data_IF_244450183707
#
_entry.id   IF_244450183707
#
_cell.length_a   1.000
_cell.length_b   1.000
_cell.length_c   1.000
_cell.angle_alpha   90.00
_cell.angle_beta   90.00
_cell.angle_gamma   90.00
#
_symmetry.space_group_name_H-M   'P 1'
#
loop_
_entity.id
_entity.type
_entity.pdbx_description
1 polymer ?
#
# COMPACT_ATOMS: atom_id res chain seq x y z
N UNK A 1 -8.01 50.71 -55.86
CA UNK A 1 -8.85 50.01 -55.05
C UNK A 1 -8.19 48.98 -54.37
N UNK A 2 -7.43 48.36 -53.46
CA UNK A 2 -6.19 47.27 -53.02
C UNK A 2 -7.06 46.89 -51.40
N UNK A 3 -7.94 45.58 -51.59
CA UNK A 3 -8.17 44.63 -50.73
C UNK A 3 -7.40 44.01 -49.54
N UNK A 4 -7.06 44.53 -48.70
CA UNK A 4 -6.37 43.91 -47.54
C UNK A 4 -6.69 42.56 -47.14
N UNK A 5 -6.71 41.27 -47.37
CA UNK A 5 -7.57 39.99 -46.80
C UNK A 5 -6.34 39.68 -45.22
N UNK A 6 -6.92 40.28 -43.80
CA UNK A 6 -6.73 39.85 -42.91
C UNK A 6 -6.84 38.62 -42.69
N UNK A 7 -6.29 37.32 -42.76
CA UNK A 7 -6.54 36.45 -42.07
C UNK A 7 -6.14 35.79 -40.67
N UNK A 8 -7.40 36.22 -39.77
CA UNK A 8 -6.88 35.96 -38.30
C UNK A 8 -6.84 34.50 -38.64
N UNK A 9 -5.62 33.86 -37.84
CA UNK A 9 -5.24 32.01 -37.88
C UNK A 9 -5.84 32.52 -36.29
N UNK A 10 -7.10 32.03 -35.70
CA UNK A 10 -7.68 31.30 -34.87
C UNK A 10 -6.93 30.55 -34.21
N UNK A 11 -5.49 30.42 -33.49
CA UNK A 11 -5.07 29.19 -32.24
C UNK A 11 -6.04 28.76 -31.70
N UNK A 12 -6.85 27.94 -31.90
CA UNK A 12 -7.62 27.15 -30.49
C UNK A 12 -6.43 26.46 -29.71
N UNK A 13 -5.83 27.04 -29.01
CA UNK A 13 -5.13 25.92 -27.59
C UNK A 13 -6.00 25.26 -27.23
N UNK A 14 -6.19 24.19 -27.45
CA UNK A 14 -6.72 23.01 -26.64
C UNK A 14 -5.72 23.08 -25.31
N UNK A 15 -6.14 23.81 -24.29
CA UNK A 15 -5.92 23.50 -22.98
C UNK A 15 -6.21 22.67 -22.22
N UNK A 16 -5.55 21.06 -22.67
CA UNK A 16 -6.23 20.00 -22.01
C UNK A 16 -6.17 20.32 -19.76
N UNK A 17 -6.93 20.72 -19.66
CA UNK A 17 -7.16 20.60 -18.61
C UNK A 17 -7.04 19.33 -17.84
N UNK A 18 -5.99 18.58 -17.31
CA UNK A 18 -6.69 16.98 -16.93
C UNK A 18 -6.98 17.53 -16.02
N UNK A 19 -8.44 17.21 -15.83
CA UNK A 19 -9.19 17.77 -15.12
C UNK A 19 -9.18 16.19 -13.51
N UNK A 20 -8.36 16.10 -12.44
CA UNK A 20 -8.35 15.64 -11.33
C UNK A 20 -9.75 14.81 -11.63
N UNK A 21 -10.02 13.45 -11.50
CA UNK A 21 -11.20 12.70 -11.86
C UNK A 21 -11.28 11.26 -10.49
N UNK A 22 -12.09 11.07 -10.14
CA UNK A 22 -12.22 9.78 -9.53
C UNK A 22 -12.36 8.57 -10.14
N UNK A 23 -11.73 7.62 -10.19
CA UNK A 23 -11.35 5.94 -10.94
C UNK A 23 -12.00 5.35 -9.72
N UNK A 24 -11.94 3.79 -10.17
CA UNK A 24 -12.28 2.49 -9.48
C UNK A 24 -11.49 1.97 -10.17
N UNK A 25 -11.74 0.53 -9.83
CA UNK A 25 -11.29 -0.89 -10.35
C UNK A 25 -11.54 -1.03 -11.43
N UNK A 26 -12.61 -0.36 -11.65
CA UNK A 26 -13.66 -1.06 -13.04
C UNK A 26 -12.84 0.09 -14.42
N UNK A 27 -12.07 1.11 -13.82
CA UNK A 27 -11.17 2.15 -14.94
C UNK A 27 -10.46 2.09 -15.13
N UNK A 28 -9.41 0.36 -14.53
CA UNK A 28 -7.65 0.61 -14.92
C UNK A 28 -7.71 -0.59 -14.51
N UNK A 29 -6.53 -1.17 -15.06
CA UNK A 29 -5.73 -2.97 -14.88
C UNK A 29 -4.70 -2.47 -14.00
N UNK A 30 -4.66 -3.08 -12.50
CA UNK A 30 -4.18 -3.30 -11.46
C UNK A 30 -3.16 -4.34 -11.91
N UNK A 31 -1.64 -4.48 -11.62
CA UNK A 31 -1.00 -5.27 -11.79
C UNK A 31 -1.08 -6.77 -11.78
N UNK A 32 -2.08 -6.63 -11.17
CA UNK A 32 -2.00 -8.83 -10.74
C UNK A 32 -3.50 -9.40 -11.66
N UNK A 33 -4.50 -8.03 -12.18
CA UNK A 33 -5.04 -8.73 -13.42
C UNK A 33 -4.65 -9.13 -14.78
N UNK A 34 -3.66 -8.80 -14.53
CA UNK A 34 -2.65 -8.80 -16.35
C UNK A 34 -1.57 -10.25 -16.26
N UNK A 35 -2.31 -11.35 -15.96
CA UNK A 35 -1.50 -12.42 -15.77
C UNK A 35 -1.00 -12.57 -16.57
N UNK A 36 -0.92 -12.42 -18.11
CA UNK A 36 -0.53 -13.13 -19.39
C UNK A 36 1.31 -12.08 -19.07
N UNK A 37 1.36 -11.14 -18.50
CA UNK A 37 2.63 -10.42 -18.55
C UNK A 37 3.42 -11.03 -17.77
N UNK A 38 3.10 -11.78 -16.75
CA UNK A 38 3.82 -12.75 -15.94
C UNK A 38 3.68 -13.79 -15.65
N UNK A 39 2.94 -15.12 -16.23
CA UNK A 39 2.48 -16.29 -16.44
C UNK A 39 3.91 -16.80 -16.76
N UNK A 40 4.68 -16.64 -17.38
CA UNK A 40 5.43 -17.30 -17.95
C UNK A 40 7.09 -17.32 -16.79
N UNK A 41 7.23 -16.06 -16.35
CA UNK A 41 8.24 -16.13 -15.64
C UNK A 41 7.99 -17.05 -14.15
N UNK A 42 6.58 -17.46 -13.79
CA UNK A 42 5.95 -18.45 -12.74
C UNK A 42 6.01 -19.76 -13.19
N UNK A 43 5.77 -20.16 -14.39
CA UNK A 43 6.35 -21.62 -15.11
C UNK A 43 6.82 -22.35 -14.45
N UNK A 44 6.18 -23.44 -14.46
CA UNK A 44 7.32 -24.33 -13.14
C UNK A 44 8.02 -24.02 -11.89
N UNK A 45 7.85 -22.77 -11.21
CA UNK A 45 8.77 -22.21 -10.45
C UNK A 45 7.96 -22.67 -8.87
N UNK A 46 8.71 -22.29 -7.64
CA UNK A 46 7.91 -22.58 -6.71
C UNK A 46 7.76 -20.90 -6.05
N UNK A 47 6.85 -20.92 -6.05
CA UNK A 47 6.09 -19.34 -6.10
C UNK A 47 5.69 -18.96 -4.56
N UNK A 48 6.41 -17.78 -3.77
CA UNK A 48 6.09 -17.38 -2.51
C UNK A 48 4.93 -15.83 -2.93
N UNK A 49 4.53 -15.59 -2.48
CA UNK A 49 3.75 -13.99 -2.33
C UNK A 49 3.69 -13.49 -0.59
N UNK A 50 3.77 -12.11 -1.28
CA UNK A 50 3.47 -11.39 0.22
C UNK A 50 2.38 -10.47 -0.38
N UNK A 51 1.84 -10.77 0.49
CA UNK A 51 0.14 -10.19 0.16
C UNK A 51 -1.19 -10.31 1.38
N UNK A 52 -1.84 -9.35 1.40
CA UNK A 52 -3.36 -9.24 2.40
C UNK A 52 -4.28 -9.20 1.41
N UNK A 53 -5.57 -9.11 2.70
CA UNK A 53 -6.88 -8.69 2.62
C UNK A 53 -7.10 -7.99 1.52
N UNK A 54 -6.68 -6.92 0.76
CA UNK A 54 -6.64 -6.00 0.04
C UNK A 54 -5.99 -6.44 -1.91
N UNK A 55 -4.92 -7.94 -1.70
CA UNK A 55 -4.95 -8.62 -2.52
C UNK A 55 -5.90 -9.21 -3.48
N UNK A 56 -6.54 -8.26 -4.29
CA UNK A 56 -7.86 -8.55 -4.79
C UNK A 56 -7.80 -8.43 -6.19
N UNK A 57 -8.51 -9.37 -7.01
CA UNK A 57 -8.89 -9.25 -8.50
C UNK A 57 -10.42 -9.47 -8.45
N UNK A 58 -11.41 -8.21 -8.71
CA UNK A 58 -12.78 -7.95 -8.01
C UNK A 58 -12.66 -8.84 -6.96
N UNK A 59 -13.76 -9.80 -6.89
CA UNK A 59 -13.70 -10.17 -5.54
C UNK A 59 -13.36 -11.56 -5.34
N UNK A 60 -12.33 -11.64 -5.85
CA UNK A 60 -11.33 -13.04 -5.69
C UNK A 60 -9.96 -12.62 -5.23
N UNK A 61 -10.05 -13.29 -4.21
CA UNK A 61 -7.78 -13.30 -3.66
C UNK A 61 -7.22 -13.36 -4.85
N UNK A 62 -6.37 -12.93 -4.86
CA UNK A 62 -4.84 -12.67 -6.06
C UNK A 62 -4.28 -14.97 -5.83
N UNK A 63 -3.97 -15.13 -4.42
CA UNK A 63 -3.87 -16.45 -4.23
C UNK A 63 -4.78 -17.46 -4.54
N UNK A 64 -6.37 -17.31 -4.45
CA UNK A 64 -7.06 -18.15 -5.04
C UNK A 64 -6.82 -17.90 -6.32
N UNK A 65 -6.89 -17.21 -7.49
CA UNK A 65 -6.66 -16.54 -8.71
C UNK A 65 -5.61 -17.09 -8.83
N UNK A 66 -4.18 -17.30 -8.55
CA UNK A 66 -3.05 -18.18 -8.91
C UNK A 66 -3.03 -19.38 -8.83
N UNK A 67 -3.67 -20.25 -7.76
CA UNK A 67 -4.17 -21.36 -7.74
C UNK A 67 -4.73 -22.37 -8.65
N UNK A 68 -5.98 -21.47 -8.83
CA UNK A 68 -7.14 -21.26 -10.26
C UNK A 68 -6.09 -21.62 -11.50
N UNK A 69 -5.35 -20.61 -11.45
CA UNK A 69 -4.46 -20.66 -12.94
C UNK A 69 -3.42 -21.53 -13.00
N UNK A 70 -3.27 -22.89 -11.60
CA UNK A 70 -2.16 -23.81 -11.74
C UNK A 70 -0.73 -23.55 -11.28
N UNK A 71 -0.28 -21.91 -10.53
CA UNK A 71 0.65 -21.83 -10.31
C UNK A 71 1.10 -22.59 -8.58
N UNK A 72 2.61 -22.77 -8.70
CA UNK A 72 2.51 -23.66 -7.43
C UNK A 72 2.83 -22.63 -6.99
N UNK A 73 1.88 -22.41 -5.47
CA UNK A 73 2.31 -21.24 -4.45
C UNK A 73 2.57 -22.27 -3.55
N UNK A 74 3.83 -21.65 -2.69
CA UNK A 74 4.16 -22.40 -1.68
C UNK A 74 4.14 -21.98 -0.10
N UNK A 75 4.06 -20.53 0.01
CA UNK A 75 3.72 -20.08 1.23
C UNK A 75 2.87 -18.71 0.97
N UNK A 76 2.66 -18.02 1.71
CA UNK A 76 2.31 -16.76 1.93
C UNK A 76 3.13 -16.03 2.71
N UNK A 77 3.34 -14.60 2.48
CA UNK A 77 4.43 -13.76 3.48
C UNK A 77 2.99 -12.68 3.76
N UNK A 78 2.57 -12.47 5.09
CA UNK A 78 1.41 -11.23 5.65
C UNK A 78 1.99 -10.37 6.79
N UNK A 79 2.03 -9.14 6.05
CA UNK A 79 2.10 -8.07 6.79
C UNK A 79 1.56 -7.82 7.70
N UNK A 80 1.33 -6.39 8.42
CA UNK A 80 0.90 -5.83 9.52
C UNK A 80 -0.76 -6.02 9.51
N UNK A 81 -2.01 -6.29 10.07
CA UNK A 81 -3.12 -6.98 10.16
C UNK A 81 -3.52 -8.13 9.44
N UNK A 82 -2.44 -9.13 9.09
CA UNK A 82 -2.23 -10.50 8.34
C UNK A 82 -3.00 -10.34 7.69
N UNK A 83 -2.95 -12.19 6.90
CA UNK A 83 -3.23 -12.28 5.71
C UNK A 83 -4.64 -11.90 5.33
N UNK A 84 -5.77 -12.24 6.36
CA UNK A 84 -6.58 -11.95 5.67
C UNK A 84 -8.13 -10.54 6.53
N UNK A 85 -6.44 -9.55 6.76
CA UNK A 85 -6.94 -8.65 7.78
C UNK A 85 -7.91 -8.20 8.92
N UNK A 86 -7.79 -9.47 9.87
CA UNK A 86 -8.60 -9.22 10.72
C UNK A 86 -7.66 -9.26 11.97
N UNK A 87 -6.42 -8.67 12.03
CA UNK A 87 -5.69 -8.00 13.40
C UNK A 87 -5.76 -6.56 13.12
N UNK A 88 -5.98 -6.09 14.80
CA UNK A 88 -5.47 -4.65 15.11
C UNK A 88 -4.35 -4.18 14.48
N UNK A 89 -4.05 -2.69 14.60
CA UNK A 89 -3.10 -1.85 14.30
C UNK A 89 -2.38 -2.37 15.79
N UNK A 90 -0.61 -2.88 15.80
CA UNK A 90 -0.17 -3.20 16.59
C UNK A 90 -0.29 -5.04 17.22
N UNK A 91 -1.55 -5.11 16.77
CA UNK A 91 -1.73 -6.42 17.08
C UNK A 91 -0.62 -7.68 16.64
N UNK A 92 -0.28 -8.30 17.57
CA UNK A 92 1.00 -9.70 16.64
C UNK A 92 0.09 -10.47 15.83
N UNK A 93 0.57 -10.68 14.87
CA UNK A 93 0.05 -11.46 13.13
C UNK A 93 0.77 -12.75 13.78
N UNK A 94 0.22 -13.81 14.08
CA UNK A 94 0.80 -14.83 13.99
C UNK A 94 0.74 -16.09 13.06
N UNK A 95 1.68 -16.83 12.29
CA UNK A 95 2.49 -17.39 11.84
C UNK A 95 1.68 -18.69 11.92
N UNK A 96 1.19 -19.25 11.00
CA UNK A 96 0.14 -20.19 10.83
C UNK A 96 0.05 -21.04 9.14
N UNK A 97 -1.14 -21.39 8.67
CA UNK A 97 -2.24 -21.88 7.99
C UNK A 97 -3.30 -21.11 7.42
N UNK A 98 -3.13 -20.71 5.92
CA UNK A 98 -4.35 -20.46 5.32
C UNK A 98 -5.78 -21.14 5.41
N UNK A 99 -6.66 -20.75 6.19
CA UNK A 99 -7.90 -21.80 6.27
C UNK A 99 -8.51 -22.35 5.15
N UNK A 100 -8.42 -21.39 4.18
CA UNK A 100 -8.94 -21.56 2.89
C UNK A 100 -8.42 -22.64 1.45
N UNK A 101 -6.70 -22.76 1.87
CA UNK A 101 -5.90 -22.86 1.31
C UNK A 101 -5.02 -23.61 1.21
N UNK A 102 -4.92 -23.98 2.72
CA UNK A 102 -4.00 -24.82 3.54
C UNK A 102 -2.56 -24.17 3.21
N UNK A 103 -2.69 -23.11 2.45
CA UNK A 103 -0.87 -22.65 2.45
C UNK A 103 -0.28 -21.98 4.00
N UNK A 104 1.08 -22.07 4.41
CA UNK A 104 1.79 -21.71 5.38
C UNK A 104 1.66 -20.65 5.58
N UNK A 105 1.51 -19.60 6.41
CA UNK A 105 1.25 -18.02 6.50
C UNK A 105 2.54 -17.64 7.32
N UNK A 106 3.46 -16.82 6.83
CA UNK A 106 4.68 -16.14 7.86
C UNK A 106 4.34 -14.84 7.86
N UNK A 107 4.42 -14.61 9.47
CA UNK A 107 3.94 -13.45 9.93
C UNK A 107 4.93 -11.92 9.69
N UNK A 108 5.17 -11.27 8.86
CA UNK A 108 6.08 -9.71 8.37
C UNK A 108 5.66 -9.25 9.52
N UNK A 109 5.37 -9.33 10.99
CA UNK A 109 5.48 -8.35 11.71
C UNK A 109 5.62 -8.56 13.16
N UNK A 110 5.80 -7.26 14.20
CA UNK A 110 6.77 -7.70 15.25
C UNK A 110 7.75 -7.46 15.24
N UNK A 111 8.31 -8.87 16.16
CA UNK A 111 9.80 -8.98 15.69
C UNK A 111 10.46 -9.44 14.75
N UNK A 112 9.74 -9.87 13.82
CA UNK A 112 9.99 -10.79 12.36
C UNK A 112 8.89 -9.94 11.25
N UNK A 113 10.43 -8.66 11.37
CA UNK A 113 9.72 -7.62 9.67
C UNK A 113 10.29 -8.10 8.57
N UNK A 114 11.12 -9.01 8.48
CA UNK A 114 12.26 -9.00 7.31
C UNK A 114 12.47 -10.64 7.26
N UNK A 115 12.24 -11.24 5.80
CA UNK A 115 12.32 -12.71 5.84
C UNK A 115 13.26 -13.35 6.08
N UNK A 116 13.53 -14.40 6.54
CA UNK A 116 14.55 -14.90 6.99
C UNK A 116 15.41 -15.84 5.64
N UNK A 117 16.38 -16.55 5.69
CA UNK A 117 16.70 -17.43 5.16
C UNK A 117 15.98 -18.50 5.00
N UNK A 118 15.63 -19.16 6.38
CA UNK A 118 14.57 -19.99 6.52
C UNK A 118 12.95 -19.84 5.81
N UNK A 119 13.11 -18.72 5.73
CA UNK A 119 11.44 -18.45 5.35
C UNK A 119 11.61 -18.36 4.31
N UNK A 120 12.59 -18.39 3.40
CA UNK A 120 12.85 -18.38 1.87
C UNK A 120 13.27 -19.55 0.99
N UNK A 121 13.60 -20.61 2.16
CA UNK A 121 13.62 -21.61 1.93
C UNK A 121 13.00 -22.95 0.45
N UNK A 122 13.10 -22.50 -0.35
CA UNK A 122 12.43 -23.29 -1.68
C UNK A 122 11.57 -22.53 -1.99
N UNK A 123 11.74 -21.30 -2.17
CA UNK A 123 11.32 -20.53 -3.23
C UNK A 123 12.01 -20.17 -4.53
N UNK A 124 11.36 -20.19 -5.61
CA UNK A 124 12.21 -19.47 -6.75
C UNK A 124 12.07 -18.21 -6.90
N UNK A 125 10.55 -18.02 -6.65
CA UNK A 125 10.24 -16.58 -7.11
C UNK A 125 9.35 -16.15 -6.06
N UNK A 126 9.29 -14.77 -5.82
CA UNK A 126 8.35 -13.94 -4.54
C UNK A 126 7.56 -13.05 -5.81
N UNK A 127 6.40 -12.90 -5.19
CA UNK A 127 5.11 -11.73 -6.17
C UNK A 127 4.91 -11.41 -4.67
N UNK A 128 5.12 -9.93 -4.90
CA UNK A 128 4.33 -8.71 -3.87
C UNK A 128 3.13 -8.24 -3.90
N UNK A 129 1.98 -8.00 -3.45
CA UNK A 129 0.39 -7.54 -3.96
C UNK A 129 -0.37 -7.39 -2.58
N UNK A 130 0.36 -5.69 -2.63
CA UNK A 130 -0.58 -4.67 -1.53
C UNK A 130 -0.87 -3.81 -1.89
N UNK A 131 -2.03 -3.32 -1.32
CA UNK A 131 -2.52 -2.02 -1.62
C UNK A 131 -2.55 -0.85 -0.76
N UNK A 132 -0.83 -0.45 -0.40
CA UNK A 132 -0.57 0.68 0.08
C UNK A 132 -1.40 2.27 -0.03
N UNK A 133 -1.41 3.17 0.86
CA UNK A 133 -2.08 4.14 0.74
C UNK A 133 -1.55 5.62 0.38
N UNK A 134 -0.13 5.75 0.48
CA UNK A 134 0.86 6.75 -0.39
C UNK A 134 1.02 7.35 0.65
N UNK A 135 1.03 7.40 2.03
CA UNK A 135 1.95 8.08 3.19
C UNK A 135 2.59 7.24 3.49
N UNK A 136 3.88 7.38 3.78
CA UNK A 136 5.11 7.26 4.33
C UNK A 136 4.71 6.48 5.82
N UNK A 137 3.98 6.69 6.37
CA UNK A 137 3.70 5.81 7.67
C UNK A 137 3.09 4.95 7.52
N UNK A 138 2.54 4.63 6.48
CA UNK A 138 1.61 3.30 6.03
C UNK A 138 2.95 2.18 6.12
N UNK A 139 3.01 1.01 6.81
CA UNK A 139 4.20 0.32 6.90
C UNK A 139 4.10 -0.63 5.71
N UNK A 140 3.19 -1.08 4.96
CA UNK A 140 3.18 -2.02 3.80
C UNK A 140 4.51 -1.56 2.94
N UNK A 141 4.77 -0.31 2.21
CA UNK A 141 6.10 0.26 1.94
C UNK A 141 7.38 -0.43 2.60
N UNK A 142 7.49 -0.21 4.16
CA UNK A 142 8.53 -1.01 4.50
C UNK A 142 8.64 -2.65 4.91
N UNK A 143 7.93 -3.14 4.86
CA UNK A 143 7.54 -4.48 4.38
C UNK A 143 7.98 -5.07 2.96
N UNK A 144 7.59 -4.30 1.96
CA UNK A 144 8.42 -4.16 0.86
C UNK A 144 9.33 -4.12 0.50
N UNK A 145 10.05 -3.52 1.17
CA UNK A 145 11.51 -2.93 1.09
C UNK A 145 12.94 -4.04 2.04
N UNK A 146 12.10 -4.63 3.03
CA UNK A 146 12.53 -5.77 3.49
C UNK A 146 12.52 -7.09 2.48
N UNK A 147 10.99 -7.17 2.01
CA UNK A 147 11.12 -8.23 1.06
C UNK A 147 12.21 -8.11 0.00
N UNK A 148 12.12 -6.79 -0.37
CA UNK A 148 12.99 -6.91 -2.04
C UNK A 148 14.66 -7.69 -1.54
N UNK A 149 14.79 -6.90 -0.14
CA UNK A 149 16.04 -6.76 0.39
C UNK A 149 16.22 -8.57 0.90
N UNK A 150 15.81 -9.17 1.52
CA UNK A 150 15.97 -10.17 1.89
C UNK A 150 15.86 -11.50 0.75
N UNK A 151 14.93 -10.90 -0.45
CA UNK A 151 15.24 -11.71 -1.88
C UNK A 151 16.14 -11.72 -2.06
N UNK A 152 16.73 -10.55 -2.19
CA UNK A 152 18.14 -9.95 -3.21
C UNK A 152 19.21 -10.75 -2.32
N UNK A 153 19.31 -10.77 -1.57
CA UNK A 153 20.47 -10.87 -0.33
C UNK A 153 20.31 -12.63 -0.71
N UNK A 154 19.50 -13.62 -1.14
CA UNK A 154 18.90 -14.77 -1.39
C UNK A 154 19.35 -14.94 -3.10
N UNK A 155 19.28 -14.08 -4.20
CA UNK A 155 19.14 -14.30 -5.05
C UNK A 155 17.72 -14.76 -5.77
N UNK A 156 16.72 -14.49 -5.12
CA UNK A 156 15.56 -14.67 -5.43
C UNK A 156 14.62 -13.50 -6.04
N UNK A 157 14.40 -13.30 -7.34
CA UNK A 157 13.87 -12.20 -8.40
C UNK A 157 12.17 -12.06 -7.42
N UNK A 158 12.30 -10.44 -7.48
CA UNK A 158 10.51 -9.97 -6.72
C UNK A 158 9.95 -9.52 -8.50
N UNK A 159 8.48 -9.65 -8.35
CA UNK A 159 7.85 -9.37 -8.79
C UNK A 159 6.80 -8.60 -7.96
N UNK A 160 6.91 -7.18 -8.49
CA UNK A 160 5.85 -6.48 -8.20
C UNK A 160 4.34 -6.45 -9.03
N UNK A 161 2.94 -6.69 -8.34
CA UNK A 161 2.20 -6.44 -8.81
C UNK A 161 1.36 -5.34 -8.63
N UNK A 162 1.82 -4.17 -9.25
CA UNK A 162 1.72 -2.65 -8.92
C UNK A 162 0.03 -2.43 -8.46
N UNK A 163 -0.67 -1.60 -8.15
CA UNK A 163 -1.53 -1.25 -7.27
C UNK A 163 -1.61 0.64 -7.12
N UNK A 164 -2.75 1.12 -7.66
CA UNK A 164 -2.52 3.02 -7.59
C UNK A 164 -2.42 3.22 -6.08
N UNK A 165 -1.66 4.88 -6.57
CA UNK A 165 -1.60 5.29 -5.37
C UNK A 165 -3.04 6.31 -5.06
N UNK A 166 -3.64 5.85 -4.05
CA UNK A 166 -4.92 7.25 -3.85
C UNK A 166 -4.44 8.52 -3.41
N UNK A 167 -3.11 8.70 -3.16
CA UNK A 167 -2.79 10.03 -2.99
C UNK A 167 -1.68 10.09 -4.34
N UNK A 168 -1.77 9.75 -5.14
CA UNK A 168 -0.80 9.75 -6.50
C UNK A 168 -1.12 11.44 -7.02
N UNK A 169 -2.21 12.28 -6.61
CA UNK A 169 -2.22 13.25 -7.40
C UNK A 169 -1.19 14.84 -6.79
N UNK A 170 -0.68 14.07 -5.45
CA UNK A 170 0.10 15.34 -4.85
C UNK A 170 1.42 15.14 -4.56
N UNK A 171 2.20 15.96 -3.97
CA UNK A 171 3.55 15.32 -3.51
C UNK A 171 3.57 16.17 -2.35
N UNK A 172 3.66 15.79 -0.57
CA UNK A 172 3.48 17.00 0.30
C UNK A 172 3.97 16.08 1.78
N UNK A 173 4.69 17.19 2.89
CA UNK A 173 5.16 17.11 3.81
C UNK A 173 6.86 17.02 3.31
N UNK A 174 7.46 16.89 4.81
CA UNK A 174 8.96 17.11 4.60
C UNK A 174 9.93 15.26 4.22
N UNK A 175 10.86 15.61 3.73
CA UNK A 175 11.66 14.27 3.03
C UNK A 175 12.02 13.72 4.96
N UNK A 176 12.01 12.64 4.73
CA UNK A 176 12.42 11.41 6.35
C UNK A 176 13.89 12.35 6.11
N UNK A 177 14.68 13.02 7.37
CA UNK A 177 15.99 12.78 7.66
C UNK A 177 16.06 11.43 7.60
N UNK A 178 17.75 10.76 7.70
CA UNK A 178 17.87 9.33 7.74
C UNK A 178 18.24 9.51 9.60
N UNK A 179 18.54 10.17 10.45
CA UNK A 179 18.67 10.26 11.49
C UNK A 179 17.22 9.67 12.19
N UNK A 180 16.19 9.71 11.57
CA UNK A 180 14.93 9.61 12.30
C UNK A 180 14.32 8.29 11.59
N UNK A 181 14.94 7.62 10.60
CA UNK A 181 14.73 5.70 10.11
C UNK A 181 14.33 5.01 11.06
N UNK A 182 12.66 4.78 10.89
CA UNK A 182 12.35 3.44 11.92
C UNK A 182 11.11 2.81 10.75
N UNK A 183 10.83 1.49 11.19
CA UNK A 183 9.66 1.01 10.59
C UNK A 183 8.65 1.35 9.78
N UNK A 184 7.99 2.75 10.47
CA UNK A 184 7.52 3.35 10.06
C UNK A 184 7.94 4.72 9.35
N UNK A 185 9.02 4.34 9.03
CA UNK A 185 9.34 6.13 8.18
C UNK A 185 11.02 5.49 7.86
N UNK A 186 10.77 4.03 6.69
CA UNK A 186 12.17 3.67 6.73
C UNK A 186 12.74 4.59 4.83
N UNK A 187 12.07 4.73 4.34
CA UNK A 187 12.60 5.75 3.39
C UNK A 187 13.00 7.15 3.42
N UNK A 188 13.71 7.62 2.86
CA UNK A 188 14.40 9.15 2.61
C UNK A 188 13.11 9.78 1.99
N UNK A 189 11.55 9.69 1.87
CA UNK A 189 10.85 10.32 0.82
C UNK A 189 9.93 11.10 1.40
N UNK A 190 9.50 12.20 1.03
CA UNK A 190 7.97 13.06 1.66
C UNK A 190 7.07 12.24 1.87
N UNK A 191 6.23 12.89 3.24
CA UNK A 191 5.12 12.10 3.59
C UNK A 191 3.98 11.68 2.89
N UNK A 192 4.03 12.44 1.73
CA UNK A 192 3.25 11.72 0.58
C UNK A 192 3.72 11.86 -0.38
N UNK A 193 4.28 10.76 -0.92
CA UNK A 193 4.89 10.45 -1.83
C UNK A 193 4.38 10.38 -3.14
N UNK A 194 3.38 10.37 -3.50
CA UNK A 194 3.09 10.28 -5.04
C UNK A 194 3.36 9.28 -5.95
N UNK A 195 3.98 8.49 -5.45
CA UNK A 195 4.49 7.17 -6.41
C UNK A 195 3.40 6.14 -6.25
N UNK A 196 3.05 4.93 -7.21
CA UNK A 196 2.86 3.61 -6.86
C UNK A 196 3.46 2.67 -5.91
N UNK A 197 3.08 1.62 -5.98
CA UNK A 197 3.96 0.69 -5.17
C UNK A 197 5.10 -0.03 -5.68
N UNK A 198 4.75 0.04 -7.17
CA UNK A 198 5.70 -0.60 -8.36
C UNK A 198 7.01 0.71 -8.21
N UNK A 199 6.29 1.67 -8.70
CA UNK A 199 7.85 3.49 -8.82
C UNK A 199 8.11 3.32 -7.49
N UNK A 200 7.55 3.05 -6.44
CA UNK A 200 8.73 3.12 -5.02
C UNK A 200 9.36 2.29 -4.91
N UNK A 201 8.95 0.50 -5.31
CA UNK A 201 10.50 -0.38 -5.79
C UNK A 201 11.11 -0.03 -6.82
N UNK A 202 10.97 0.35 -7.78
CA UNK A 202 12.02 0.90 -8.90
C UNK A 202 13.02 1.62 -8.03
N UNK A 203 12.00 3.07 -7.58
CA UNK A 203 13.24 3.75 -7.03
C UNK A 203 14.19 2.91 -6.10
N UNK A 204 13.61 2.04 -5.16
CA UNK A 204 14.34 1.78 -3.96
C UNK A 204 15.46 0.80 -4.35
N UNK A 205 15.48 0.24 -5.56
CA UNK A 205 15.96 -0.65 -6.34
C UNK A 205 17.24 0.21 -6.89
N UNK A 206 16.63 1.40 -8.15
CA UNK A 206 17.28 2.10 -9.03
C UNK A 206 18.78 3.29 -7.89
N UNK A 207 18.03 3.68 -6.53
CA UNK A 207 18.52 4.36 -5.67
C UNK A 207 20.03 3.80 -4.78
N UNK A 208 19.63 2.11 -4.81
CA UNK A 208 21.02 1.50 -3.82
C UNK A 208 20.57 2.12 -2.54
N UNK A 209 18.99 1.97 -1.89
CA UNK A 209 18.07 2.32 -0.74
C UNK A 209 17.88 0.96 -0.06
N UNK A 210 18.62 -0.18 -0.56
CA UNK A 210 18.24 -1.60 0.20
C UNK A 210 19.74 -2.19 0.76
N UNK A 211 19.81 -2.27 2.08
CA UNK A 211 21.31 -2.39 2.90
C UNK A 211 21.76 -3.30 2.31
N UNK A 212 23.15 -2.38 2.99
CA UNK A 212 24.58 -3.34 1.79
C UNK A 212 24.77 -3.15 0.32
N UNK A 213 23.58 -1.83 -0.04
CA UNK A 213 23.84 -1.83 -1.38
C UNK A 213 23.28 -3.22 -2.48
N UNK A 214 22.78 -4.07 -1.74
CA UNK A 214 22.38 -5.27 -2.67
C UNK A 214 21.41 -5.01 -3.73
N UNK A 215 21.18 -5.75 -4.72
CA UNK A 215 20.14 -5.02 -5.72
C UNK A 215 19.35 -6.04 -5.99
N UNK A 216 18.22 -6.07 -6.14
CA UNK A 216 16.93 -7.35 -6.10
C UNK A 216 16.53 -7.23 -7.87
N UNK A 217 16.57 -8.44 -8.24
CA UNK A 217 16.08 -9.20 -9.43
C UNK A 217 14.51 -8.48 -9.72
N UNK A 218 14.38 -7.27 -9.59
CA UNK A 218 13.10 -6.75 -9.83
C UNK A 218 12.78 -6.49 -11.33
N UNK A 219 10.92 -7.25 -11.38
CA UNK A 219 10.51 -7.02 -12.49
C UNK A 219 9.12 -6.35 -11.33
N UNK A 220 8.12 -4.91 -12.04
CA UNK A 220 7.17 -4.40 -12.00
C UNK A 220 5.80 -4.70 -12.98
N UNK A 221 4.88 -5.20 -12.72
CA UNK A 221 3.66 -5.40 -13.84
C UNK A 221 3.02 -3.50 -13.11
N UNK A 222 3.12 -3.00 -14.37
CA UNK A 222 2.27 -1.53 -13.87
C UNK A 222 1.02 -1.71 -14.07
N UNK A 223 0.31 -0.57 -13.55
CA UNK A 223 -1.29 -0.22 -13.04
C UNK A 223 -1.07 0.32 -14.71
N UNK A 224 -1.98 -0.13 -15.65
CA UNK A 224 -2.56 0.29 -16.55
C UNK A 224 -3.47 1.23 -16.70
N UNK A 225 -4.00 2.00 -17.60
CA UNK A 225 -5.40 2.59 -17.53
C UNK A 225 -5.23 4.02 -16.43
N UNK A 226 -3.76 4.27 -15.13
CA UNK A 226 -4.49 4.56 -14.43
C UNK A 226 -3.26 5.83 -14.66
N UNK A 227 -3.53 7.44 -14.24
CA UNK A 227 -2.44 8.47 -14.07
C UNK A 227 -2.51 9.25 -12.97
N UNK A 228 -1.26 9.49 -11.63
CA UNK A 228 -0.80 10.04 -11.20
C UNK A 228 -2.00 11.66 -10.89
N UNK A 229 -2.91 12.05 -12.07
CA UNK A 229 -3.91 12.97 -11.58
C UNK A 229 -5.76 12.45 -11.02
N UNK A 230 -5.13 11.35 -11.04
CA UNK A 230 -6.39 10.64 -10.94
C UNK A 230 -6.89 10.23 -9.20
N UNK A 231 -8.11 10.48 -9.12
CA UNK A 231 -8.24 10.07 -7.11
C UNK A 231 -8.34 8.64 -7.09
N UNK A 232 -7.71 7.49 -6.54
CA UNK A 232 -8.29 6.66 -6.46
C UNK A 232 -8.94 5.97 -5.34
N UNK A 233 -10.27 5.80 -6.08
CA UNK A 233 -11.40 5.34 -4.37
C UNK A 233 -10.69 3.50 -4.54
N UNK A 234 -10.44 2.78 -3.04
CA UNK A 234 -10.27 1.72 -3.08
C UNK A 234 -11.49 1.09 -2.86
N UNK A 235 -11.63 -0.38 -3.45
CA UNK A 235 -12.43 -1.19 -3.47
C UNK A 235 -12.63 -1.88 -2.22
N UNK A 236 -11.70 -2.22 -1.35
CA UNK A 236 -11.11 -2.81 -0.28
C UNK A 236 -10.40 -1.80 0.61
N UNK A 237 -11.03 -1.50 1.85
CA UNK A 237 -10.58 -0.85 3.00
C UNK A 237 -8.80 -1.24 3.32
N UNK A 238 -8.03 -0.81 3.03
CA UNK A 238 -6.74 -0.71 3.41
C UNK A 238 -6.12 -1.54 5.14
N UNK A 239 -7.23 -1.03 5.78
CA UNK A 239 -7.32 -1.34 7.43
C UNK A 239 -8.29 -1.23 8.28
N UNK A 240 -8.65 -1.76 9.41
CA UNK A 240 -10.37 -1.70 9.85
C UNK A 240 -10.10 -0.10 10.44
N UNK A 241 -9.12 0.97 10.37
CA UNK A 241 -9.16 2.11 10.78
C UNK A 241 -9.23 3.16 9.53
N UNK A 242 -9.31 2.70 8.79
CA UNK A 242 -9.56 3.66 7.72
C UNK A 242 -10.58 2.80 6.24
N UNK A 243 -12.02 3.13 6.92
CA UNK A 243 -13.15 2.60 6.20
C UNK A 243 -13.74 3.02 5.23
N UNK A 244 -13.22 4.76 5.21
CA UNK A 244 -13.84 5.35 4.46
C UNK A 244 -12.69 5.90 3.55
N UNK A 245 -13.13 6.58 2.37
CA UNK A 245 -12.35 7.54 1.04
C UNK A 245 -11.90 8.63 2.15
N UNK A 246 -12.60 9.02 3.05
CA UNK A 246 -12.51 10.25 3.68
C UNK A 246 -11.75 9.82 4.82
N UNK A 247 -11.31 8.65 5.67
CA UNK A 247 -10.53 8.49 6.22
C UNK A 247 -9.10 8.06 5.64
N UNK A 248 -8.77 7.16 4.44
CA UNK A 248 -7.45 7.44 3.72
C UNK A 248 -6.95 8.77 3.30
N UNK A 249 -8.01 9.80 2.75
CA UNK A 249 -7.54 11.07 2.38
C UNK A 249 -7.32 11.85 3.54
N UNK A 250 -7.54 12.31 4.71
CA UNK A 250 -7.11 12.45 5.91
C UNK A 250 -6.18 11.84 6.67
N UNK A 251 -5.77 10.94 6.24
CA UNK A 251 -5.08 9.77 6.97
C UNK A 251 -3.45 10.74 7.17
N UNK A 252 -2.74 11.05 5.67
CA UNK A 252 -1.67 11.94 6.28
C UNK A 252 -1.57 12.68 7.08
N UNK A 253 -2.17 13.60 7.21
CA UNK A 253 -2.74 14.81 8.16
C UNK A 253 -2.61 14.00 9.78
N UNK A 254 -3.73 13.52 9.92
CA UNK A 254 -3.76 12.81 10.99
C UNK A 254 -3.60 11.81 11.85
N UNK A 255 -2.56 11.21 11.03
CA UNK A 255 -1.74 10.57 11.96
C UNK A 255 -0.33 10.78 12.32
N UNK A 256 -0.12 12.54 12.49
CA UNK A 256 0.54 13.05 12.73
C UNK A 256 0.52 13.32 14.49
N UNK A 257 -1.08 12.85 14.47
CA UNK A 257 -1.41 12.82 16.49
C UNK A 257 -1.50 11.20 16.73
N UNK A 258 -1.26 10.56 15.92
CA UNK A 258 -1.17 8.69 16.66
C UNK A 258 0.15 8.96 17.83
N UNK A 259 1.56 9.92 17.67
CA UNK A 259 2.08 9.73 18.51
C UNK A 259 1.83 10.80 19.75
N UNK A 260 0.78 11.39 19.84
CA UNK A 260 0.32 12.27 20.82
C UNK A 260 -0.38 11.69 21.85
N UNK A 261 -1.19 12.56 22.60
CA UNK A 261 -2.34 12.25 23.64
C UNK A 261 -3.78 12.31 23.11
N UNK A 262 -3.67 13.16 21.59
CA UNK A 262 -5.08 13.50 20.85
C UNK A 262 -5.36 11.99 20.23
N UNK A 263 -6.92 11.58 20.53
CA UNK A 263 -7.83 10.95 19.53
C UNK A 263 -7.44 11.43 17.86
N UNK A 264 -7.55 9.97 17.08
CA UNK A 264 -7.87 10.69 15.99
C UNK A 264 -9.26 9.86 15.47
N UNK A 265 -9.81 9.49 16.33
CA UNK A 265 -11.64 8.52 16.68
C UNK A 265 -11.56 7.07 16.14
N UNK A 266 -10.17 6.53 16.58
CA UNK A 266 -10.18 5.38 16.59
C UNK A 266 -11.23 4.95 18.03
N UNK A 267 -12.23 3.84 17.53
CA UNK A 267 -12.79 3.24 18.57
C UNK A 267 -14.34 4.01 18.23
N UNK A 268 -14.33 4.57 17.37
CA UNK A 268 -15.72 5.25 16.48
C UNK A 268 -16.05 4.87 15.28
N UNK A 269 -16.90 5.46 15.08
CA UNK A 269 -17.52 4.98 13.20
C UNK A 269 -16.84 5.76 12.38
N UNK A 270 -15.94 6.75 13.06
CA UNK A 270 -15.26 8.12 12.39
C UNK A 270 -13.32 8.09 12.28
N UNK A 271 -13.05 7.16 12.44
CA UNK A 271 -11.84 6.60 12.58
C UNK A 271 -10.83 7.46 11.49
N UNK A 272 -10.07 8.26 11.97
CA UNK A 272 -8.95 9.55 11.15
C UNK A 272 -9.81 10.16 10.05
N UNK A 273 -11.56 10.77 10.61
CA UNK A 273 -12.48 11.94 10.02
C UNK A 273 -12.87 12.57 11.24
N UNK A 274 -12.48 11.94 12.19
CA UNK A 274 -12.47 13.20 13.62
C UNK A 274 -11.45 13.17 14.44
N UNK A 275 -11.02 14.02 15.30
CA UNK A 275 -10.21 14.36 16.21
C UNK A 275 -10.22 15.14 17.86
N UNK A 276 -9.86 14.72 18.56
CA UNK A 276 -9.86 15.05 20.20
C UNK A 276 -9.00 14.78 21.36
N UNK A 277 -9.26 15.70 22.05
CA UNK A 277 -8.80 14.80 23.46
C UNK A 277 -9.70 15.68 24.43
N UNK A 278 -10.24 15.09 25.43
CA UNK A 278 -10.81 15.89 26.99
C UNK A 278 -10.78 17.20 27.38
N UNK A 279 -9.65 17.21 27.25
CA UNK A 279 -9.22 18.87 27.74
C UNK A 279 -8.83 19.81 26.75
N UNK A 280 -9.64 19.71 25.22
CA UNK A 280 -9.53 21.04 24.70
C UNK A 280 -10.79 21.52 24.95
N UNK A 281 -10.63 22.96 24.25
CA UNK A 281 -11.55 23.51 24.59
C UNK A 281 -13.41 23.25 24.33
N UNK A 282 -14.64 23.33 24.09
CA UNK A 282 -15.56 22.64 23.67
C UNK A 282 -15.70 22.84 22.27
N UNK A 283 -15.45 22.09 21.35
CA UNK A 283 -15.42 22.24 19.73
C UNK A 283 -17.08 21.76 19.34
N UNK A 284 -16.82 21.66 17.94
CA UNK A 284 -18.42 21.37 17.00
C UNK A 284 -18.92 20.12 17.09
N UNK A 285 -18.24 19.33 17.88
CA UNK A 285 -18.86 17.74 18.08
C UNK A 285 -18.48 16.98 19.33
N UNK A 286 -19.17 16.80 20.27
CA UNK A 286 -18.41 15.44 21.50
C UNK A 286 -18.32 13.74 20.69
N UNK A 287 -17.29 13.17 21.43
CA UNK A 287 -17.44 11.61 20.50
C UNK A 287 -16.59 10.93 21.68
N UNK A 288 -17.11 9.45 22.53
CA UNK A 288 -16.79 8.97 23.25
C UNK A 288 -16.18 7.20 22.28
N UNK A 289 -14.59 7.37 22.43
CA UNK A 289 -14.56 6.03 21.84
C UNK A 289 -14.88 4.90 22.57
N UNK A 290 -15.14 3.67 21.93
CA UNK A 290 -15.11 2.48 22.40
C UNK A 290 -14.39 1.50 21.83
N UNK A 291 -13.72 0.08 22.63
CA UNK A 291 -13.47 -0.96 21.61
C UNK A 291 -13.98 -1.72 20.19
N UNK A 292 -13.44 -1.47 19.39
CA UNK A 292 -14.01 -1.89 18.12
C UNK A 292 -13.02 -2.93 17.66
N UNK A 293 -13.37 -3.25 16.60
CA UNK A 293 -12.24 -4.61 15.58
C UNK A 293 -11.30 -3.03 15.15
N UNK A 294 -10.00 -3.40 15.00
CA UNK A 294 -9.24 -2.37 14.85
C UNK A 294 -8.59 -1.12 16.04
N UNK A 295 -9.36 -1.40 16.95
CA UNK A 295 -9.20 -0.24 18.28
C UNK A 295 -9.98 -1.32 19.51
N UNK A 296 -9.10 -1.77 19.90
CA UNK A 296 -9.23 -2.82 21.28
C UNK A 296 -9.29 -1.76 22.29
N UNK A 297 -8.24 -0.85 22.04
CA UNK A 297 -7.95 -0.10 23.05
C UNK A 297 -7.74 1.50 23.08
N UNK A 298 -8.64 2.00 22.11
CA UNK A 298 -9.19 3.21 21.95
C UNK A 298 -8.37 4.50 22.96
N UNK A 299 -7.46 5.67 23.01
CA UNK A 299 -7.30 6.54 23.52
C UNK A 299 -8.51 7.02 23.80
N UNK A 300 -8.79 7.69 25.46
CA UNK A 300 -9.69 8.58 25.73
C UNK A 300 -11.04 6.92 25.73
N UNK A 301 -11.04 5.82 26.05
CA UNK A 301 -12.10 4.84 26.23
C UNK A 301 -12.95 5.31 27.30
N UNK A 302 -14.22 5.23 26.61
CA UNK A 302 -15.19 5.94 27.74
C UNK A 302 -15.60 7.46 27.94
N UNK A 303 -14.77 8.59 27.74
CA UNK A 303 -14.55 10.04 27.91
C UNK A 303 -14.90 11.00 27.05
#
# INVERSE_FOLDING_TARGET
MKFSFFFILALAANLAFSQTQYVTENDIEVGATQFEEYASALSGKKVAITGNHTSMIGEMHVVDFLLEKGVTLTKVFAPEHGFRGKADAGEKVESGKDSKTGLPIVSLYGSHKKPTVDDLKGIDIMLFDIQDVGARFYTYISTMTYVMEACAENNIPVIVLDRPNPHGFYIDGPVLKSEHKSFVGMLEIPVIHGMTVGELAQMINGENWLENGVQCQLTVIPVKEYSHNDIYVLPVKPSPNLPTQNAILLYPSLCFFEGTVVSVGRGTDKPFEIFGHPNFPQGSAMFVPKPTDGAKHPKHEGV
#
